data_IF_137074329893
#
_entry.id   IF_137074329893
#
_cell.length_a   1.000
_cell.length_b   1.000
_cell.length_c   1.000
_cell.angle_alpha   90.00
_cell.angle_beta   90.00
_cell.angle_gamma   90.00
#
_symmetry.space_group_name_H-M   'P 1'
#
loop_
_entity.id
_entity.type
_entity.pdbx_description
1 polymer ?
#
# COMPACT_ATOMS: atom_id res chain seq x y z
N UNK A 1 4.33 18.73 -12.28
CA UNK A 1 4.30 17.52 -11.59
C UNK A 1 2.75 16.71 -12.29
N UNK A 2 3.13 15.70 -12.85
CA UNK A 2 2.26 14.62 -13.14
C UNK A 2 1.21 14.16 -12.50
N UNK A 3 -0.17 14.36 -12.53
CA UNK A 3 -0.70 13.83 -11.23
C UNK A 3 -1.02 12.33 -11.48
N UNK A 4 -0.99 12.09 -12.57
CA UNK A 4 -0.69 9.81 -12.61
C UNK A 4 0.52 10.08 -12.07
N UNK A 5 1.66 10.70 -11.01
CA UNK A 5 2.49 9.85 -10.90
C UNK A 5 2.95 10.63 -9.12
N UNK A 6 1.92 10.75 -8.78
CA UNK A 6 1.98 11.81 -7.28
C UNK A 6 1.72 10.83 -6.62
N UNK A 7 0.68 9.82 -6.24
CA UNK A 7 0.91 8.84 -5.24
C UNK A 7 2.20 7.70 -5.39
N UNK A 8 2.60 7.32 -6.95
CA UNK A 8 3.93 6.53 -6.65
C UNK A 8 5.23 7.23 -6.58
N UNK A 9 5.32 8.74 -6.34
CA UNK A 9 6.61 9.34 -5.93
C UNK A 9 5.94 9.18 -4.44
N UNK A 10 5.26 9.61 -3.77
CA UNK A 10 4.76 9.76 -2.53
C UNK A 10 5.02 8.20 -1.94
N UNK A 11 4.83 7.12 -2.32
CA UNK A 11 5.50 5.59 -1.67
C UNK A 11 7.08 5.59 -2.36
N UNK A 12 7.28 6.15 -3.39
CA UNK A 12 8.41 6.03 -3.94
C UNK A 12 9.66 6.86 -2.27
N UNK A 13 9.17 8.27 -2.23
CA UNK A 13 9.94 9.11 -1.20
C UNK A 13 10.23 8.50 -0.09
N UNK A 14 8.80 8.03 0.48
CA UNK A 14 8.87 7.20 1.81
C UNK A 14 10.00 6.15 1.61
N UNK A 15 9.90 5.16 0.78
CA UNK A 15 11.02 4.27 1.03
C UNK A 15 12.16 3.76 0.75
N UNK A 16 12.65 5.39 0.26
CA UNK A 16 13.81 5.83 -0.17
C UNK A 16 14.25 6.35 1.11
N UNK A 17 13.41 6.83 2.05
CA UNK A 17 13.99 7.20 3.44
C UNK A 17 13.82 6.52 4.23
N UNK A 18 12.97 5.52 4.21
CA UNK A 18 12.88 4.35 5.42
C UNK A 18 12.69 3.11 4.42
N UNK A 19 13.87 2.15 4.15
CA UNK A 19 13.92 1.16 2.96
C UNK A 19 13.42 0.27 3.74
N UNK A 20 13.66 -0.24 5.48
CA UNK A 20 13.28 -1.10 5.91
C UNK A 20 11.80 -1.21 6.44
N UNK A 21 11.02 -0.14 6.08
CA UNK A 21 9.23 -0.03 6.86
C UNK A 21 8.47 -1.38 5.84
N UNK A 22 7.51 -2.08 7.34
CA UNK A 22 7.10 -3.21 5.99
C UNK A 22 6.25 -2.44 5.23
N UNK A 23 5.69 -2.66 4.34
CA UNK A 23 4.37 -2.31 3.87
C UNK A 23 3.06 -2.78 3.80
N UNK A 24 1.91 -2.50 4.41
CA UNK A 24 0.71 -3.14 4.70
C UNK A 24 -0.43 -2.47 3.43
N UNK A 25 -0.78 -3.44 2.89
CA UNK A 25 -2.28 -2.64 1.69
C UNK A 25 -3.25 -3.01 2.28
N UNK A 26 -3.99 -2.08 2.31
CA UNK A 26 -5.39 -2.51 2.57
C UNK A 26 -6.31 -2.26 1.11
N UNK A 27 -7.26 -3.70 0.60
CA UNK A 27 -7.97 -3.28 0.03
C UNK A 27 -9.01 -4.17 0.06
N UNK A 28 -9.97 -3.81 -1.01
CA UNK A 28 -11.49 -4.63 -0.87
C UNK A 28 -11.32 -5.94 -1.34
N UNK A 29 -10.32 -6.01 -2.17
CA UNK A 29 -9.90 -7.65 -2.66
C UNK A 29 -8.27 -7.81 -3.25
N UNK A 30 -7.69 -9.52 -3.48
CA UNK A 30 -6.41 -9.50 -3.20
C UNK A 30 -5.95 -9.15 -5.02
N UNK A 31 -6.79 -9.38 -5.37
CA UNK A 31 -6.17 -9.53 -7.00
C UNK A 31 -6.00 -7.60 -7.23
N UNK A 32 -7.49 -6.77 -6.82
CA UNK A 32 -6.48 -5.16 -6.81
C UNK A 32 -5.04 -5.15 -6.40
N UNK A 33 -4.89 -5.37 -4.81
CA UNK A 33 -3.94 -4.97 -4.20
C UNK A 33 -2.73 -5.45 -4.73
N UNK A 34 -2.27 -7.30 -5.42
CA UNK A 34 -1.78 -7.29 -5.99
C UNK A 34 -1.40 -6.56 -7.56
N UNK A 35 -2.24 -6.18 -7.95
CA UNK A 35 -2.05 -5.51 -9.24
C UNK A 35 -1.63 -3.87 -9.40
N UNK A 36 -1.76 -3.47 -7.89
CA UNK A 36 -1.11 -1.81 -7.83
C UNK A 36 0.25 -2.11 -7.54
N UNK A 37 0.23 -3.27 -6.45
CA UNK A 37 1.92 -3.53 -5.77
C UNK A 37 2.52 -3.90 -6.91
N UNK A 38 2.17 -5.00 -7.65
CA UNK A 38 2.80 -4.92 -9.06
C UNK A 38 3.75 -3.89 -9.55
N UNK A 39 2.43 -2.99 -10.10
CA UNK A 39 3.28 -1.68 -10.64
C UNK A 39 3.91 -1.03 -9.78
N UNK A 40 3.95 -0.80 -8.47
CA UNK A 40 4.45 -0.08 -7.82
C UNK A 40 6.19 -0.86 -8.11
N UNK A 41 6.25 -2.02 -7.61
CA UNK A 41 7.60 -2.78 -7.64
C UNK A 41 8.28 -2.79 -8.73
N UNK A 42 7.20 -2.82 -9.86
CA UNK A 42 8.02 -2.04 -11.69
C UNK A 42 8.69 -0.89 -11.31
N UNK A 43 7.92 0.48 -10.98
CA UNK A 43 8.51 1.12 -10.73
C UNK A 43 10.08 1.66 -10.30
N UNK A 44 10.09 0.77 -8.99
CA UNK A 44 10.48 1.11 -7.56
C UNK A 44 11.55 0.38 -8.24
N UNK A 45 11.68 -1.00 -8.67
CA UNK A 45 12.73 -1.87 -8.92
C UNK A 45 12.67 -3.06 -7.81
N UNK A 46 12.07 -2.40 -6.72
CA UNK A 46 11.33 -3.08 -5.39
C UNK A 46 11.15 -4.86 -4.97
N UNK A 47 12.41 -5.39 -4.25
CA UNK A 47 11.51 -7.11 -4.00
C UNK A 47 10.61 -7.52 -2.60
N UNK A 48 10.66 -5.92 -1.87
CA UNK A 48 9.41 -6.33 -1.03
C UNK A 48 8.48 -6.99 -0.89
N UNK A 49 7.76 -7.79 -0.02
CA UNK A 49 6.18 -8.30 0.22
C UNK A 49 5.70 -7.64 0.50
N UNK A 50 4.52 -6.97 0.50
CA UNK A 50 3.50 -6.18 1.41
C UNK A 50 2.77 -7.42 2.25
N UNK A 51 2.21 -6.91 3.26
CA UNK A 51 1.34 -7.60 4.22
C UNK A 51 -0.08 -6.78 3.27
N UNK A 52 -1.07 -7.90 2.72
CA UNK A 52 -2.24 -7.88 1.89
C UNK A 52 -3.57 -7.92 3.09
N UNK A 53 -4.17 -6.83 3.36
CA UNK A 53 -5.47 -6.95 4.28
C UNK A 53 -6.51 -6.55 3.16
N UNK A 54 -7.69 -7.54 3.40
CA UNK A 54 -8.56 -8.14 2.31
C UNK A 54 -10.33 -8.45 3.15
N UNK A 55 -11.38 -8.63 2.56
CA UNK A 55 -12.22 -8.88 3.36
C UNK A 55 -12.59 -10.29 3.72
N UNK A 56 -10.96 -11.30 3.00
CA UNK A 56 -10.96 -12.60 3.00
C UNK A 56 -9.74 -13.41 4.35
N UNK A 57 -9.71 -12.44 5.15
CA UNK A 57 -8.18 -13.02 5.73
C UNK A 57 -8.40 -11.61 7.45
N UNK A 58 -7.40 -12.46 8.03
CA UNK A 58 -7.27 -11.98 9.62
C UNK A 58 -6.05 -10.59 8.97
N UNK A 59 -5.97 -10.34 9.87
CA UNK A 59 -4.41 -9.12 10.25
C UNK A 59 -4.29 -9.06 11.25
N UNK A 60 -4.18 -9.87 12.22
CA UNK A 60 -3.66 -10.19 13.60
C UNK A 60 -1.90 -10.59 13.49
N UNK A 61 -1.28 -9.42 14.11
CA UNK A 61 -0.12 -9.69 14.05
C UNK A 61 0.65 -9.18 12.87
N UNK A 62 0.16 -7.90 12.11
CA UNK A 62 0.42 -7.00 10.86
C UNK A 62 1.51 -5.98 11.89
N UNK A 63 2.51 -5.98 11.40
CA UNK A 63 3.56 -4.92 11.96
C UNK A 63 2.76 -3.26 11.76
N UNK A 64 2.06 -2.86 11.88
CA UNK A 64 1.70 -1.49 11.83
C UNK A 64 3.05 -0.60 12.77
N UNK A 65 3.61 -1.02 13.01
CA UNK A 65 4.22 0.49 14.00
C UNK A 65 5.56 0.76 13.49
N UNK A 66 5.73 -0.14 12.24
CA UNK A 66 7.18 0.24 11.29
C UNK A 66 6.97 0.11 9.57
N UNK A 67 5.30 0.63 9.80
CA UNK A 67 4.89 0.32 8.41
C UNK A 67 4.38 1.37 7.35
N UNK A 68 4.46 1.42 6.63
CA UNK A 68 3.74 1.90 5.26
C UNK A 68 2.71 1.33 4.95
N UNK A 69 1.57 2.15 4.89
CA UNK A 69 0.45 1.94 5.23
C UNK A 69 -0.32 1.99 3.64
N UNK A 70 -0.81 1.53 2.77
CA UNK A 70 -1.11 1.93 1.63
C UNK A 70 -3.11 1.69 1.45
N UNK A 71 -3.69 2.42 1.35
CA UNK A 71 -5.35 2.49 1.08
C UNK A 71 -5.74 2.13 -0.50
N UNK A 72 -6.45 1.04 -1.02
CA UNK A 72 -6.27 1.36 -2.27
C UNK A 72 -7.72 0.85 -2.82
N UNK A 73 -8.03 1.79 -4.00
CA UNK A 73 -9.39 1.47 -4.51
C UNK A 73 -10.46 1.99 -3.16
N UNK A 74 -11.89 0.65 -3.14
CA UNK A 74 -12.27 1.04 -2.66
C UNK A 74 -12.45 0.55 -0.65
N UNK A 75 -11.08 0.96 -0.82
CA UNK A 75 -10.75 -0.19 0.62
C UNK A 75 -11.91 0.19 1.64
N UNK A 76 -12.50 1.03 1.86
CA UNK A 76 -13.52 1.45 3.20
C UNK A 76 -14.91 0.35 3.16
N UNK A 77 -14.78 -0.31 1.88
CA UNK A 77 -15.84 -1.42 1.93
C UNK A 77 -15.04 -2.72 2.51
N UNK A 78 -13.94 -2.77 2.71
CA UNK A 78 -13.26 -4.05 3.59
C UNK A 78 -13.80 -3.69 4.71
N UNK A 79 -14.79 -4.87 5.32
CA UNK A 79 -14.95 -4.65 6.64
C UNK A 79 -13.82 -4.92 7.84
N UNK A 80 -12.61 -5.46 7.31
CA UNK A 80 -11.76 -5.52 8.21
C UNK A 80 -11.20 -3.88 8.22
N UNK A 81 -11.13 -2.85 7.52
CA UNK A 81 -10.29 -1.96 7.16
C UNK A 81 -11.02 -0.94 8.59
N UNK A 82 -12.66 -0.93 9.10
CA UNK A 82 -12.83 -0.38 10.12
C UNK A 82 -11.98 -0.13 11.52
N UNK A 83 -11.86 -1.43 11.68
CA UNK A 83 -10.78 -2.46 13.00
C UNK A 83 -9.19 -1.83 12.53
N UNK A 84 -8.85 -1.93 11.46
CA UNK A 84 -7.15 -1.88 11.16
C UNK A 84 -7.34 -0.14 10.93
N UNK A 85 -8.12 0.41 11.04
CA UNK A 85 -7.95 1.97 11.14
C UNK A 85 -7.65 2.84 12.17
N UNK A 86 -8.02 1.63 13.33
CA UNK A 86 -7.80 2.28 14.89
C UNK A 86 -5.92 2.16 14.32
N UNK A 87 -5.49 0.65 14.19
CA UNK A 87 -4.12 0.61 14.07
C UNK A 87 -3.18 1.74 13.34
N UNK A 88 -3.89 1.93 12.25
CA UNK A 88 -2.93 3.03 11.38
C UNK A 88 -2.32 4.22 12.00
N UNK A 89 -3.52 4.39 13.18
CA UNK A 89 -2.34 5.63 13.86
C UNK A 89 -0.98 5.18 14.18
N UNK A 90 -0.38 4.19 14.31
CA UNK A 90 0.39 3.25 14.58
C UNK A 90 1.59 3.27 13.86
N UNK A 91 1.01 3.37 12.30
CA UNK A 91 2.32 3.15 11.21
C UNK A 91 3.00 4.97 11.00
N UNK A 92 3.89 4.63 10.42
CA UNK A 92 4.74 5.98 10.03
C UNK A 92 4.47 6.50 9.15
N UNK A 93 3.38 5.83 8.10
CA UNK A 93 2.56 6.75 7.26
C UNK A 93 1.27 5.91 6.40
N UNK A 94 0.23 6.83 6.48
CA UNK A 94 -0.58 5.83 5.63
C UNK A 94 -1.38 7.05 4.20
N UNK A 95 -0.97 6.19 3.50
CA UNK A 95 -1.31 6.93 2.24
C UNK A 95 -2.46 5.90 1.16
N UNK A 96 -3.67 7.09 1.01
CA UNK A 96 -4.85 6.83 0.05
C UNK A 96 -3.98 7.09 -1.30
N UNK A 97 -4.12 5.41 -2.24
CA UNK A 97 -3.73 5.31 -3.49
C UNK A 97 -4.89 5.25 -4.27
N UNK A 98 -4.85 6.62 -5.38
CA UNK A 98 -6.04 6.66 -5.97
C UNK A 98 -5.33 5.82 -7.41
N UNK A 99 -4.25 6.45 -7.91
CA UNK A 99 -4.02 5.54 -8.95
C UNK A 99 -2.08 5.26 -9.29
N UNK A 100 -1.55 4.19 -9.85
CA UNK A 100 -0.73 3.99 -10.38
C UNK A 100 -0.43 3.47 -12.09
N UNK A 101 -0.11 4.49 -12.42
CA UNK A 101 0.32 3.93 -13.78
C UNK A 101 0.74 2.95 -14.31
N UNK A 102 0.25 2.23 -15.28
CA UNK A 102 1.14 0.88 -16.02
C UNK A 102 2.45 1.74 -15.99
N UNK A 103 3.72 0.38 -15.73
CA UNK A 103 5.19 0.55 -16.33
C UNK A 103 5.50 0.45 -17.22
N UNK A 104 5.84 1.30 -18.12
CA UNK A 104 6.25 1.11 -19.87
C UNK A 104 7.43 1.47 -19.45
N UNK A 105 8.16 -0.17 -20.18
CA UNK A 105 9.80 -0.41 -20.37
C UNK A 105 10.03 0.92 -22.18
N UNK A 106 10.26 1.59 -21.33
CA UNK A 106 11.16 2.46 -22.30
C UNK A 106 12.24 1.03 -23.30
#
# INVERSE_FOLDING_TARGET
>A
MDKDTFDLLRVKTFLERDPNADVIIIANGRELADSYWKRIKEHLGIEKRPYIITNGNTWDGYPFADSLVLKIGRWWENRNAREVMLHTKLAKLTLPITYIPPFERG
#
